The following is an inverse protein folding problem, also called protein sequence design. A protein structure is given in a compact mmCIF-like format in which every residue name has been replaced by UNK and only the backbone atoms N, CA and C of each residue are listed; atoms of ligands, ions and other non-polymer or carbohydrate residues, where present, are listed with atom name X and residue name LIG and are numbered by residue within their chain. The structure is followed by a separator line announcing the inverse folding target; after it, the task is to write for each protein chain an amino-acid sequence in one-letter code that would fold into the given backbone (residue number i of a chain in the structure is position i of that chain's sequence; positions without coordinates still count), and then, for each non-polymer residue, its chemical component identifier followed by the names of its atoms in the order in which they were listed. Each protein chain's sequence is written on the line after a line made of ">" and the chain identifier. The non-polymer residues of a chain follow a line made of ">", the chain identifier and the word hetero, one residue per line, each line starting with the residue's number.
data_IF_929213539376
#
_entry.id   IF_929213539376
#
_cell.length_a   1.000
_cell.length_b   1.000
_cell.length_c   1.000
_cell.angle_alpha   90.00
_cell.angle_beta   90.00
_cell.angle_gamma   90.00
#
_symmetry.space_group_name_H-M   'P 1'
#
loop_
_entity.id
_entity.type
_entity.pdbx_description
1 polymer ?
#
# COMPACT_ATOMS: atom_id res chain seq x y z
N UNK A 1 5.55 6.52 6.52
CA UNK A 1 6.32 7.86 6.26
C UNK A 1 6.78 8.18 4.81
N UNK A 2 7.78 7.28 4.81
CA UNK A 2 8.59 7.54 3.02
C UNK A 2 7.75 8.18 2.28
N UNK A 3 6.78 7.31 1.85
CA UNK A 3 5.21 7.05 0.93
C UNK A 3 4.46 8.57 1.30
N UNK A 4 3.87 9.16 2.29
CA UNK A 4 3.24 9.85 2.43
C UNK A 4 4.22 11.15 2.32
N UNK A 5 5.41 11.15 2.55
CA UNK A 5 6.33 12.37 2.19
C UNK A 5 6.58 12.92 0.57
N UNK A 6 6.21 11.27 0.09
CA UNK A 6 6.59 11.24 -1.56
C UNK A 6 5.28 11.98 -2.34
N UNK A 7 4.34 11.17 -1.68
CA UNK A 7 2.82 12.03 -2.44
C UNK A 7 2.89 13.68 -1.95
N UNK A 8 2.70 13.78 -0.56
CA UNK A 8 2.67 15.68 -0.17
C UNK A 8 3.59 16.19 -1.13
N UNK A 9 4.61 15.47 -1.63
CA UNK A 9 6.21 16.68 -1.99
C UNK A 9 7.04 17.13 -1.12
N UNK A 10 7.21 16.89 0.44
CA UNK A 10 8.24 17.26 1.10
C UNK A 10 9.42 16.47 0.76
N UNK A 11 9.29 14.99 -0.22
CA UNK A 11 10.77 14.65 -0.69
C UNK A 11 10.96 15.96 -1.70
N UNK A 12 11.85 16.49 -2.00
CA UNK A 12 12.45 16.93 -3.37
C UNK A 12 13.20 15.96 -4.29
N UNK A 13 13.01 15.26 -4.37
CA UNK A 13 13.93 14.04 -5.33
C UNK A 13 13.49 14.22 -6.74
N UNK A 14 13.58 14.59 -7.61
CA UNK A 14 13.16 14.96 -9.03
C UNK A 14 13.17 13.13 -9.62
N UNK A 15 14.62 12.59 -9.90
CA UNK A 15 14.95 11.13 -10.40
C UNK A 15 14.31 10.46 -10.07
N UNK A 16 13.58 10.43 -8.33
CA UNK A 16 12.61 9.31 -8.25
C UNK A 16 11.18 9.92 -8.49
N UNK A 17 10.99 10.97 -8.15
CA UNK A 17 9.52 11.50 -8.76
C UNK A 17 9.58 11.22 -10.40
N UNK A 18 9.83 11.27 -11.28
CA UNK A 18 10.24 10.57 -12.56
C UNK A 18 9.80 9.23 -12.82
N UNK A 19 10.83 8.19 -11.52
CA UNK A 19 10.44 6.92 -12.11
C UNK A 19 8.53 6.76 -11.47
N UNK A 20 8.01 7.50 -10.49
CA UNK A 20 6.71 6.98 -9.98
C UNK A 20 5.36 8.01 -11.16
N UNK A 21 4.56 7.34 -11.65
CA UNK A 21 3.21 7.94 -12.28
C UNK A 21 2.17 7.82 -10.94
N UNK A 22 2.30 8.72 -9.92
CA UNK A 22 0.82 9.10 -9.33
C UNK A 22 -0.50 9.44 -10.08
N UNK A 23 -1.35 9.08 -9.34
CA UNK A 23 -2.94 9.02 -9.88
C UNK A 23 -3.35 9.49 -8.47
N UNK A 24 -3.85 10.55 -8.96
CA UNK A 24 -5.00 11.50 -8.52
C UNK A 24 -6.15 11.31 -8.44
N UNK A 25 -6.81 10.32 -7.51
CA UNK A 25 -8.46 9.97 -7.61
C UNK A 25 -9.39 10.99 -7.12
N UNK A 26 -9.76 11.72 -8.84
CA UNK A 26 -10.87 12.65 -8.04
C UNK A 26 -12.10 12.03 -8.46
N UNK A 27 -13.23 11.73 -7.80
CA UNK A 27 -14.14 11.62 -7.62
C UNK A 27 -14.59 9.88 -8.27
N UNK A 28 -13.63 9.45 -8.40
CA UNK A 28 -13.65 7.72 -8.97
C UNK A 28 -14.05 6.75 -7.55
N UNK A 29 -14.13 5.30 -8.02
CA UNK A 29 -14.31 4.47 -6.68
C UNK A 29 -13.03 3.87 -6.44
N UNK A 30 -12.03 3.90 -7.67
CA UNK A 30 -10.62 3.39 -6.89
C UNK A 30 -10.04 4.42 -6.14
N UNK A 31 -9.36 3.75 -5.56
CA UNK A 31 -8.49 5.28 -4.33
C UNK A 31 -6.77 4.70 -4.79
N UNK A 32 -6.51 4.21 -5.78
CA UNK A 32 -5.05 3.63 -6.13
C UNK A 32 -4.39 4.94 -6.67
N UNK A 33 -2.84 4.97 -5.38
CA UNK A 33 -1.81 6.29 -5.55
C UNK A 33 -1.28 6.56 -6.75
N UNK A 34 -0.98 5.09 -7.14
CA UNK A 34 0.33 5.12 -8.25
C UNK A 34 -0.68 3.87 -9.51
N UNK A 35 -0.20 4.14 -10.57
CA UNK A 35 -0.57 3.54 -11.59
C UNK A 35 0.34 2.15 -11.40
N UNK A 36 -0.59 1.33 -12.11
CA UNK A 36 0.29 -0.30 -12.47
C UNK A 36 0.93 -0.37 -13.17
N UNK A 37 2.42 -0.88 -13.47
CA UNK A 37 3.19 -1.21 -14.13
C UNK A 37 2.74 -2.75 -15.05
N UNK A 38 3.12 -2.70 -15.85
CA UNK A 38 3.09 -4.36 -16.61
C UNK A 38 5.01 -4.28 -16.46
N UNK A 39 5.18 -5.57 -16.05
CA UNK A 39 6.43 -5.76 -16.39
C UNK A 39 6.84 -7.45 -16.79
N UNK A 40 7.91 -7.69 -17.42
CA UNK A 40 7.94 -9.33 -18.38
C UNK A 40 8.74 -10.27 -17.40
N UNK A 41 9.13 -9.53 -16.47
CA UNK A 41 9.63 -10.38 -15.05
C UNK A 41 9.57 -10.60 -13.92
N UNK A 42 9.45 -11.51 -12.97
CA UNK A 42 9.46 -11.05 -11.50
C UNK A 42 10.02 -10.72 -10.54
N UNK A 43 11.56 -10.40 -11.19
CA UNK A 43 12.64 -9.55 -10.52
C UNK A 43 12.22 -8.22 -10.96
N UNK A 44 12.00 -7.65 -11.87
CA UNK A 44 11.60 -6.30 -12.28
C UNK A 44 9.96 -6.12 -11.18
N UNK A 45 9.16 -7.12 -11.08
CA UNK A 45 8.14 -6.85 -10.01
C UNK A 45 8.71 -6.24 -8.60
N UNK A 46 9.65 -7.72 -8.16
CA UNK A 46 10.08 -6.76 -7.17
C UNK A 46 10.79 -6.34 -6.54
N UNK A 47 11.20 -5.23 -7.70
CA UNK A 47 12.32 -3.90 -7.80
C UNK A 47 11.57 -3.31 -6.58
N UNK A 48 12.19 -2.39 -5.80
CA UNK A 48 11.70 -1.75 -4.78
C UNK A 48 10.61 -0.52 -5.09
N UNK A 49 10.74 0.15 -6.08
CA UNK A 49 9.55 1.44 -6.79
C UNK A 49 8.20 0.72 -7.09
N UNK A 50 8.53 -0.82 -7.84
CA UNK A 50 7.08 -1.57 -8.34
C UNK A 50 6.30 -2.34 -6.76
N UNK A 51 7.68 -2.74 -5.66
CA UNK A 51 7.08 -3.20 -4.59
C UNK A 51 6.29 -1.41 -3.79
N UNK A 52 6.96 -0.49 -4.06
CA UNK A 52 6.50 0.41 -3.16
C UNK A 52 5.19 1.16 -3.43
N UNK A 53 5.11 1.39 -5.40
CA UNK A 53 3.77 1.10 -5.56
C UNK A 53 2.59 0.67 -5.42
N UNK A 54 2.65 -0.73 -5.96
CA UNK A 54 1.72 -1.83 -5.29
C UNK A 54 1.09 -1.89 -3.55
N UNK A 55 2.54 -1.30 -2.72
CA UNK A 55 1.88 -1.56 -1.82
C UNK A 55 1.24 -0.14 -1.14
N UNK A 56 1.42 0.79 -2.06
CA UNK A 56 0.90 2.37 -1.88
C UNK A 56 -0.85 1.84 -1.77
N UNK A 57 -0.69 1.29 -3.21
CA UNK A 57 -2.16 0.73 -3.78
C UNK A 57 -2.61 0.40 -2.47
N UNK A 58 -2.20 -0.41 -2.06
CA UNK A 58 -3.36 -1.52 -0.83
C UNK A 58 -3.51 -0.78 0.14
N UNK A 59 -2.49 0.03 0.84
CA UNK A 59 -3.24 0.56 1.76
C UNK A 59 -4.03 1.81 1.79
N UNK A 60 -3.94 2.47 0.15
CA UNK A 60 -5.09 3.65 -0.37
C UNK A 60 -6.61 3.40 0.10
N UNK A 61 -6.53 2.16 0.19
CA UNK A 61 -7.87 1.90 -0.06
C UNK A 61 -8.57 1.92 1.52
N UNK A 62 -7.77 1.65 1.86
CA UNK A 62 -7.84 1.97 3.77
C UNK A 62 -7.88 2.74 4.38
N UNK A 63 -6.54 4.08 3.37
CA UNK A 63 -6.16 5.28 4.12
C UNK A 63 -6.18 6.58 2.90
N UNK A 64 -6.83 7.22 3.45
CA UNK A 64 -6.51 8.13 2.51
C UNK A 64 -5.31 9.27 2.90
N UNK A 65 -4.23 9.54 1.79
CA UNK A 65 -2.89 9.86 2.02
C UNK A 65 -2.89 11.51 1.71
N UNK A 66 -4.41 11.90 1.05
CA UNK A 66 -4.33 13.26 0.74
C UNK A 66 -5.05 13.99 1.73
N UNK A 67 -5.67 13.81 2.48
CA UNK A 67 -6.66 14.41 3.41
C UNK A 67 -6.40 14.40 5.09
N UNK A 68 -5.10 13.18 5.18
CA UNK A 68 -4.88 13.22 6.26
C UNK A 68 -3.04 13.95 6.72
N UNK A 69 -3.09 14.89 7.38
CA UNK A 69 -2.08 15.33 7.95
C UNK A 69 -1.26 14.91 9.13
N UNK A 70 0.40 14.91 8.43
CA UNK A 70 1.64 13.79 8.70
C UNK A 70 1.58 13.08 10.40
N UNK A 71 0.52 13.94 11.44
CA UNK A 71 0.52 13.39 12.89
C UNK A 71 -0.71 12.17 12.81
N UNK A 72 -1.71 12.58 12.50
CA UNK A 72 -3.00 11.86 12.28
C UNK A 72 -2.89 10.25 10.78
N UNK A 73 -1.91 10.79 10.10
CA UNK A 73 -1.61 9.54 8.78
C UNK A 73 -0.71 8.59 10.40
N UNK A 74 0.27 9.29 11.15
CA UNK A 74 1.03 8.09 11.59
C UNK A 74 -0.07 7.24 12.61
N UNK A 75 -0.40 8.05 13.03
CA UNK A 75 -2.14 6.88 14.03
C UNK A 75 -3.37 6.13 13.57
N UNK A 76 -3.35 6.81 12.06
CA UNK A 76 -4.21 5.46 11.51
C UNK A 76 -3.29 4.51 11.00
N UNK A 77 -1.97 4.36 9.86
CA UNK A 77 -1.25 3.54 9.36
C UNK A 77 -1.29 2.58 10.94
N UNK A 78 -0.80 3.30 12.04
CA UNK A 78 -0.74 2.24 13.41
C UNK A 78 -1.85 1.26 13.96
N UNK A 79 -2.92 1.84 13.38
CA UNK A 79 -4.61 1.28 13.68
C UNK A 79 -4.66 0.33 12.22
N UNK A 80 -4.67 0.48 11.29
CA UNK A 80 -4.43 -0.02 9.78
C UNK A 80 -3.36 -1.41 9.72
N UNK A 81 -2.64 -0.89 10.46
CA UNK A 81 -1.47 -2.59 10.88
C UNK A 81 -2.22 -3.10 11.81
N UNK A 82 -2.32 -2.51 12.52
CA UNK A 82 -2.81 -3.42 13.77
C UNK A 82 -4.36 -4.25 13.30
N UNK A 83 -5.10 -3.85 12.44
CA UNK A 83 -5.86 -4.33 12.26
C UNK A 83 -5.93 -5.62 10.74
N UNK A 84 -5.14 -5.12 10.40
CA UNK A 84 -4.41 -5.97 9.34
C UNK A 84 -3.93 -7.54 9.76
N UNK A 85 -2.95 -7.02 10.62
CA UNK A 85 -2.75 -8.35 11.67
C UNK A 85 -3.62 -9.02 12.07
N UNK A 86 -4.90 -8.83 12.83
CA UNK A 86 -5.78 -9.69 13.99
C UNK A 86 -6.29 -10.28 12.35
N UNK A 87 -6.54 -9.45 10.86
CA UNK A 87 -7.04 -10.61 10.14
C UNK A 87 -6.57 -11.57 8.99
N UNK A 88 -5.08 -11.36 9.16
CA UNK A 88 -4.19 -12.11 8.77
C UNK A 88 -4.00 -13.33 9.58
N UNK A 89 -3.97 -12.87 11.14
CA UNK A 89 -3.39 -14.15 11.95
C UNK A 89 -5.24 -14.70 12.24
N UNK A 90 -6.10 -14.38 11.50
CA UNK A 90 -7.42 -15.25 11.57
C UNK A 90 -7.81 -15.88 10.53
N UNK A 91 -7.07 -15.08 9.49
CA UNK A 91 -7.40 -16.41 8.16
C UNK A 91 -5.88 -17.65 8.34
N UNK A 92 -4.74 -17.16 9.11
CA UNK A 92 -4.05 -18.11 8.89
C UNK A 92 -4.45 -19.14 10.00
N UNK A 93 -5.47 -18.92 10.98
CA UNK A 93 -5.94 -19.64 11.78
C UNK A 93 -7.02 -20.53 11.09
N UNK A 94 -7.64 -19.94 10.42
CA UNK A 94 -8.83 -20.73 10.21
C UNK A 94 -8.00 -22.24 8.30
N UNK A 95 -6.79 -21.69 7.88
CA UNK A 95 -6.35 -22.69 7.20
C UNK A 95 -5.60 -23.78 7.77
N UNK A 96 -5.27 -23.45 9.36
CA UNK A 96 -4.69 -24.25 9.86
C UNK A 96 -5.88 -25.31 10.48
N UNK A 97 -6.82 -24.66 10.84
CA UNK A 97 -8.31 -26.00 10.87
C UNK A 97 -8.93 -26.87 10.10
N UNK A 98 -8.70 -25.97 8.96
CA UNK A 98 -9.17 -27.51 7.89
C UNK A 98 -8.20 -28.10 7.43
N UNK A 99 -6.92 -28.66 7.96
CA UNK A 99 -6.41 -29.64 7.20
C UNK A 99 -6.53 -30.60 8.39
N UNK A 100 -7.02 -30.42 9.59
CA UNK A 100 -7.04 -31.42 10.62
C UNK A 100 -8.23 -32.53 10.04
N UNK A 101 -8.86 -32.35 9.74
CA UNK A 101 -10.26 -33.20 9.21
C UNK A 101 -9.74 -34.40 8.02
N UNK A 102 -8.56 -34.46 7.75
CA UNK A 102 -8.54 -35.60 6.22
C UNK A 102 -7.74 -36.34 6.74
N UNK A 103 -8.08 -37.11 8.17
CA UNK A 103 -7.50 -39.04 8.33
C UNK A 103 -8.34 -39.35 9.42
#
# INVERSE_FOLDING_TARGET
>A
LFLHHLITSVLDCPNLLERVTFKVPSGTRSRELFTRVAVSTNYARNSSILRMQRHGNFISEHLDFFQCGSASFKKHIFSVYSNCRIENLNTYKLRNTTHKHKY
#
